data_IF_550718231282
#
_entry.id   IF_550718231282
#
_cell.length_a   1.000
_cell.length_b   1.000
_cell.length_c   1.000
_cell.angle_alpha   90.00
_cell.angle_beta   90.00
_cell.angle_gamma   90.00
#
_symmetry.space_group_name_H-M   'P 1'
#
loop_
_entity.id
_entity.type
_entity.pdbx_description
1 polymer ?
#
# COMPACT_ATOMS: atom_id res chain seq x y z
N UNK A 1 -5.01 3.27 -19.04
CA UNK A 1 -6.47 3.24 -17.86
C UNK A 1 -7.59 3.30 -19.01
N UNK A 2 -7.44 4.35 -20.21
CA UNK A 2 -7.83 4.37 -21.72
C UNK A 2 -8.70 3.63 -22.03
N UNK A 3 -8.95 2.51 -21.81
CA UNK A 3 -9.96 1.27 -22.34
C UNK A 3 -10.89 1.34 -21.61
N UNK A 4 -10.68 1.54 -19.97
CA UNK A 4 -11.88 1.41 -18.76
C UNK A 4 -11.99 3.37 -18.70
N UNK A 5 -11.68 3.85 -19.74
CA UNK A 5 -12.11 5.24 -19.17
C UNK A 5 -11.59 5.98 -17.94
N UNK A 6 -10.24 5.80 -17.37
CA UNK A 6 -9.88 6.00 -16.18
C UNK A 6 -8.94 6.81 -16.32
N UNK A 7 -8.58 7.86 -15.53
CA UNK A 7 -7.29 9.12 -15.48
C UNK A 7 -6.22 8.29 -14.81
N UNK A 8 -6.45 7.28 -13.75
CA UNK A 8 -5.61 6.38 -12.98
C UNK A 8 -4.00 6.13 -13.66
N UNK A 9 -3.22 6.09 -13.40
CA UNK A 9 -1.82 4.86 -13.63
C UNK A 9 -1.87 3.87 -13.34
N UNK A 10 -1.38 2.65 -14.19
CA UNK A 10 -1.01 1.62 -13.68
C UNK A 10 -0.36 1.27 -12.23
N UNK A 11 0.33 2.66 -11.85
CA UNK A 11 1.20 3.05 -10.61
C UNK A 11 0.53 2.87 -9.42
N UNK A 12 -0.76 3.39 -9.59
CA UNK A 12 -2.09 3.77 -8.39
C UNK A 12 -2.65 2.44 -8.12
N UNK A 13 -2.74 1.60 -9.09
CA UNK A 13 -3.29 0.40 -8.58
C UNK A 13 -1.73 -0.61 -7.94
N UNK A 14 -0.51 -0.14 -8.09
CA UNK A 14 0.13 -0.87 -6.98
C UNK A 14 0.19 -0.25 -5.52
N UNK A 15 -0.04 1.04 -5.25
CA UNK A 15 -0.15 2.13 -4.35
C UNK A 15 -1.48 1.61 -3.42
N UNK A 16 -2.32 1.44 -4.32
CA UNK A 16 -4.20 1.05 -3.64
C UNK A 16 -3.22 -0.53 -3.12
N UNK A 17 -3.06 -1.33 -3.99
CA UNK A 17 -2.81 -2.76 -3.41
C UNK A 17 -2.11 -2.66 -2.34
N UNK A 18 -0.66 -1.78 -2.40
CA UNK A 18 0.40 -2.35 -0.92
C UNK A 18 -0.68 -1.25 -0.16
N UNK A 19 -1.15 -0.20 -0.05
CA UNK A 19 -2.31 0.12 1.22
C UNK A 19 -3.26 -0.98 1.51
N UNK A 20 -3.97 -1.56 0.86
CA UNK A 20 -4.88 -2.34 1.41
C UNK A 20 -4.07 -3.51 2.09
N UNK A 21 -3.12 -4.81 1.68
CA UNK A 21 -2.31 -5.43 2.51
C UNK A 21 -1.63 -4.83 3.78
N UNK A 22 -1.34 -3.91 3.55
CA UNK A 22 -1.04 -3.20 4.91
C UNK A 22 -1.89 -2.55 5.67
N UNK A 23 -3.45 -2.58 5.54
CA UNK A 23 -4.57 -2.43 6.31
C UNK A 23 -5.00 -3.74 6.92
N UNK A 24 -4.44 -4.73 5.83
CA UNK A 24 -5.30 -6.42 6.42
C UNK A 24 -3.78 -6.77 7.31
N UNK A 25 -3.48 -6.21 7.64
CA UNK A 25 -1.73 -6.54 8.55
C UNK A 25 -1.41 -7.59 7.88
N UNK A 26 -1.08 -7.58 6.26
CA UNK A 26 -0.05 -8.53 5.75
C UNK A 26 1.65 -8.36 6.10
N UNK A 27 2.71 -8.90 6.86
CA UNK A 27 3.67 -9.11 6.63
C UNK A 27 4.41 -8.53 5.84
N UNK A 28 5.38 -7.44 5.97
CA UNK A 28 6.28 -6.51 5.64
C UNK A 28 6.94 -7.37 3.96
N UNK A 29 7.68 -8.55 4.67
CA UNK A 29 8.34 -9.35 3.95
C UNK A 29 7.67 -10.09 2.69
N UNK A 30 6.68 -10.61 2.85
CA UNK A 30 5.41 -11.08 1.98
C UNK A 30 4.81 -9.87 0.86
N UNK A 31 4.27 -8.61 1.91
CA UNK A 31 3.60 -7.23 0.51
C UNK A 31 5.24 -6.67 -0.40
N UNK A 32 6.62 -6.66 0.29
CA UNK A 32 7.88 -7.22 -0.62
C UNK A 32 7.34 -7.53 -1.91
N UNK A 33 7.88 -9.06 -1.69
CA UNK A 33 7.73 -10.03 -2.10
C UNK A 33 6.91 -10.21 -3.65
N UNK A 34 5.41 -9.88 -3.02
CA UNK A 34 4.01 -9.33 -3.92
C UNK A 34 4.28 -8.46 -4.60
N UNK A 35 5.05 -7.18 -4.46
CA UNK A 35 4.98 -6.34 -5.04
C UNK A 35 6.75 -6.31 -5.73
N UNK A 36 7.18 -6.98 -5.73
CA UNK A 36 8.87 -7.10 -6.25
C UNK A 36 9.47 -5.91 -6.21
N UNK A 37 9.58 -6.00 -4.77
CA UNK A 37 10.28 -4.33 -4.46
C UNK A 37 11.44 -5.09 -3.72
N UNK A 38 12.46 -4.93 -4.90
CA UNK A 38 14.41 -4.93 -4.68
C UNK A 38 14.75 -4.14 -3.08
N UNK A 39 14.33 -2.92 -3.34
CA UNK A 39 14.75 -1.95 -2.34
C UNK A 39 14.06 -1.77 -0.95
N UNK A 40 15.23 -1.80 0.05
CA UNK A 40 14.90 -1.70 0.95
C UNK A 40 13.53 -0.11 1.44
N UNK A 41 12.78 -0.66 1.98
CA UNK A 41 11.54 0.27 2.65
C UNK A 41 10.98 1.01 1.36
N UNK A 42 10.96 0.60 0.54
CA UNK A 42 10.22 1.68 -1.17
C UNK A 42 8.74 1.14 -0.59
N UNK A 43 7.99 -0.04 -0.24
CA UNK A 43 7.00 -0.50 -0.31
C UNK A 43 5.93 0.59 0.72
N UNK A 44 6.72 0.66 2.01
CA UNK A 44 6.13 1.48 3.24
C UNK A 44 6.53 3.18 3.00
N UNK A 45 7.36 3.64 2.33
CA UNK A 45 7.80 4.79 2.03
C UNK A 45 6.88 5.71 0.73
N UNK A 46 6.93 5.14 -0.24
CA UNK A 46 6.18 4.83 -1.89
C UNK A 46 4.84 4.74 -1.91
N UNK A 47 4.23 3.29 -1.45
CA UNK A 47 2.91 2.58 -1.91
C UNK A 47 2.55 2.87 -1.02
N UNK A 48 2.49 2.76 0.20
CA UNK A 48 1.71 2.74 1.59
C UNK A 48 0.59 3.85 1.86
N UNK A 49 -0.43 4.18 1.90
CA UNK A 49 -1.22 5.37 2.47
C UNK A 49 -1.52 5.01 3.82
N UNK A 50 -1.29 6.14 4.68
CA UNK A 50 -2.25 5.72 6.10
C UNK A 50 -3.06 7.27 5.96
N UNK A 51 -4.38 6.76 6.34
CA UNK A 51 -5.18 7.92 6.51
C UNK A 51 -5.09 8.40 8.20
N UNK A 52 -6.58 9.23 8.84
CA UNK A 52 -6.36 9.62 10.24
C UNK A 52 -6.66 8.21 11.35
N UNK A 53 -7.77 8.02 10.04
CA UNK A 53 -8.73 6.86 11.09
C UNK A 53 -7.19 5.37 11.25
N UNK A 54 -6.57 5.41 10.40
CA UNK A 54 -5.61 3.92 10.38
C UNK A 54 -4.81 4.25 11.39
N UNK A 55 -4.26 5.79 11.79
CA UNK A 55 -3.43 6.24 12.72
C UNK A 55 -3.94 6.27 14.11
N UNK A 56 -5.17 6.50 14.44
CA UNK A 56 -6.19 6.67 15.56
C UNK A 56 -6.51 4.99 15.80
N UNK A 57 -6.71 4.58 15.55
CA UNK A 57 -6.50 2.66 15.58
C UNK A 57 -5.69 2.11 15.87
N UNK A 58 -4.63 2.52 15.20
CA UNK A 58 -3.23 1.82 15.58
C UNK A 58 -2.78 1.83 17.23
N UNK A 59 -2.71 3.61 17.65
CA UNK A 59 -2.50 3.83 19.04
C UNK A 59 -3.95 3.22 19.63
N UNK A 60 -5.20 3.21 19.44
CA UNK A 60 -5.82 2.59 20.41
C UNK A 60 -5.61 1.06 20.20
N UNK A 61 -4.56 0.42 20.05
CA UNK A 61 -3.97 -1.04 20.17
C UNK A 61 -3.47 -0.94 21.28
N UNK A 62 -1.95 -0.08 21.69
CA UNK A 62 -1.61 0.35 22.41
C UNK A 62 -2.20 -0.15 23.83
#
# INVERSE_FOLDING_TARGET
MEKLRMELLPHDTRYTCASLMDRAGINENYKKLILDHARPDITNSTYVQKDLLDLINTINII
#
